data_IF_165592676676
#
_entry.id   IF_165592676676
#
_cell.length_a   1.000
_cell.length_b   1.000
_cell.length_c   1.000
_cell.angle_alpha   90.00
_cell.angle_beta   90.00
_cell.angle_gamma   90.00
#
_symmetry.space_group_name_H-M   'P 1'
#
loop_
_entity.id
_entity.type
_entity.pdbx_description
1 polymer ?
#
# COMPACT_ATOMS: atom_id res chain seq x y z
N UNK A 1 -7.55 -4.46 12.68
CA UNK A 1 -6.90 -5.35 12.62
C UNK A 1 -6.71 -5.86 11.28
N UNK A 2 -5.78 -6.06 10.29
CA UNK A 2 -6.33 -6.84 9.22
C UNK A 2 -7.01 -8.07 9.06
N UNK A 3 -8.27 -7.97 8.47
CA UNK A 3 -8.77 -9.08 8.34
C UNK A 3 -8.67 -9.80 7.57
N UNK A 4 -7.73 -10.15 6.51
CA UNK A 4 -7.22 -10.68 5.83
C UNK A 4 -6.27 -11.96 6.33
N UNK A 5 -5.57 -11.40 6.95
CA UNK A 5 -4.71 -12.26 8.03
C UNK A 5 -4.77 -12.18 9.65
N UNK A 6 -5.48 -13.05 9.77
CA UNK A 6 -5.88 -13.45 11.01
C UNK A 6 -4.68 -13.84 12.14
N UNK A 7 -4.46 -12.82 13.00
CA UNK A 7 -3.05 -13.35 13.68
C UNK A 7 -2.74 -14.18 14.30
N UNK A 8 -4.40 -14.90 14.92
CA UNK A 8 -4.20 -16.29 16.14
C UNK A 8 -4.23 -17.31 15.05
N UNK A 9 -4.67 -17.49 13.57
CA UNK A 9 -4.86 -18.26 13.47
C UNK A 9 -3.61 -18.65 12.36
N UNK A 10 -3.07 -17.47 11.54
CA UNK A 10 -1.97 -17.48 10.86
C UNK A 10 -0.50 -17.74 11.86
N UNK A 11 -0.62 -17.24 13.15
CA UNK A 11 0.40 -17.22 14.03
C UNK A 11 1.80 -16.47 13.54
N UNK A 12 1.13 -15.41 13.10
CA UNK A 12 1.80 -14.19 12.79
C UNK A 12 3.55 -13.52 14.01
N UNK A 13 4.38 -14.03 13.50
CA UNK A 13 5.41 -13.73 14.33
C UNK A 13 6.06 -11.99 13.66
N UNK A 14 6.29 -11.46 14.67
CA UNK A 14 6.76 -10.12 14.01
C UNK A 14 8.58 -9.98 13.82
N UNK A 15 8.99 -10.19 12.30
CA UNK A 15 10.96 -10.42 12.67
C UNK A 15 11.62 -9.28 11.88
N UNK A 16 10.84 -8.36 11.85
CA UNK A 16 11.84 -6.84 11.72
C UNK A 16 10.59 -5.79 10.90
N UNK A 17 11.26 -4.88 10.75
CA UNK A 17 10.31 -3.69 10.06
C UNK A 17 11.41 -2.80 9.28
N UNK A 18 10.78 -2.44 8.06
CA UNK A 18 11.66 -1.49 7.02
C UNK A 18 11.40 -0.05 7.86
N UNK A 19 12.37 0.50 7.80
CA UNK A 19 12.66 2.12 7.80
C UNK A 19 12.74 3.04 6.61
N UNK A 20 12.55 4.03 6.76
CA UNK A 20 12.67 5.00 6.46
C UNK A 20 12.50 6.42 6.40
N UNK A 21 13.45 7.35 6.19
CA UNK A 21 13.12 8.97 6.76
C UNK A 21 13.39 9.85 5.78
N UNK A 22 12.41 10.36 5.22
CA UNK A 22 12.80 11.90 4.73
C UNK A 22 13.48 12.99 5.83
N UNK A 23 14.71 13.47 4.76
CA UNK A 23 14.97 15.10 5.50
C UNK A 23 14.98 16.07 4.83
N UNK A 24 14.29 16.99 4.82
CA UNK A 24 13.71 17.79 4.28
C UNK A 24 14.79 19.08 4.92
N UNK A 25 15.82 19.41 3.99
CA UNK A 25 16.71 20.62 4.37
C UNK A 25 15.92 22.18 3.80
N UNK A 26 15.51 22.83 4.51
CA UNK A 26 14.87 24.40 3.91
C UNK A 26 15.63 24.83 2.94
N UNK A 27 15.45 25.03 1.65
CA UNK A 27 16.47 25.46 0.91
C UNK A 27 16.98 26.93 1.16
N UNK A 28 18.12 27.53 1.50
CA UNK A 28 19.08 28.82 1.18
C UNK A 28 18.33 29.31 0.31
N UNK A 29 17.37 30.20 0.25
CA UNK A 29 16.53 31.01 -0.36
C UNK A 29 17.76 31.21 -1.41
N UNK A 30 17.87 30.74 -3.02
CA UNK A 30 18.67 31.80 -3.91
C UNK A 30 17.64 33.19 -3.91
N UNK A 31 18.38 34.28 -3.72
CA UNK A 31 18.22 35.31 -3.98
C UNK A 31 18.03 35.98 -4.91
N UNK A 32 16.30 35.62 -5.92
CA UNK A 32 16.00 35.98 -6.94
C UNK A 32 15.07 36.60 -7.19
N UNK A 33 14.69 38.00 -7.26
CA UNK A 33 13.99 38.63 -7.52
C UNK A 33 13.11 38.16 -8.49
N UNK A 34 11.69 37.81 -8.60
CA UNK A 34 10.85 37.79 -9.67
C UNK A 34 10.05 36.97 -9.74
N UNK A 35 8.34 36.82 -9.17
CA UNK A 35 7.56 36.58 -9.65
C UNK A 35 7.37 34.98 -9.59
N UNK A 36 7.92 33.88 -8.78
CA UNK A 36 7.20 32.86 -8.59
C UNK A 36 5.58 32.36 -8.97
N UNK A 37 4.94 32.04 -9.60
CA UNK A 37 3.75 31.16 -10.03
C UNK A 37 4.35 29.97 -9.83
N UNK A 38 4.12 29.40 -9.26
CA UNK A 38 3.85 28.09 -8.73
C UNK A 38 1.70 27.70 -9.14
N UNK A 39 1.64 26.87 -10.18
CA UNK A 39 0.86 26.30 -10.96
C UNK A 39 0.77 24.87 -9.93
N UNK A 40 0.33 24.87 -9.18
CA UNK A 40 0.03 23.40 -8.36
C UNK A 40 -1.29 22.86 -8.50
N UNK A 41 -0.85 22.24 -9.56
CA UNK A 41 -1.87 20.93 -9.76
C UNK A 41 -1.00 19.51 -9.46
N UNK A 42 0.10 19.49 -8.59
CA UNK A 42 0.63 18.00 -8.59
C UNK A 42 0.17 18.67 -6.71
N UNK A 43 -0.07 17.67 -6.36
CA UNK A 43 -0.23 17.06 -4.90
C UNK A 43 0.95 17.76 -3.89
N UNK A 44 1.99 18.21 -4.09
CA UNK A 44 3.60 18.44 -3.23
C UNK A 44 3.25 19.32 -2.03
N UNK A 45 2.08 20.53 -2.24
CA UNK A 45 2.23 21.26 -0.99
C UNK A 45 1.94 21.03 0.75
N UNK A 46 1.99 19.40 0.41
CA UNK A 46 1.59 19.61 1.95
C UNK A 46 2.54 18.92 2.98
N UNK A 47 3.95 18.78 1.86
CA UNK A 47 5.46 17.93 2.82
C UNK A 47 5.92 19.33 3.30
N UNK A 48 5.69 20.22 2.93
CA UNK A 48 6.66 22.02 3.07
C UNK A 48 5.27 23.19 2.61
N UNK A 49 4.70 23.57 3.78
CA UNK A 49 4.14 25.41 3.76
C UNK A 49 5.65 25.87 3.65
N UNK A 50 5.73 26.91 2.15
CA UNK A 50 6.99 27.93 2.19
C UNK A 50 6.61 28.56 3.15
N UNK A 51 5.23 29.03 3.65
CA UNK A 51 4.79 30.50 4.43
C UNK A 51 4.66 30.37 5.81
N UNK A 52 5.11 28.80 6.04
CA UNK A 52 5.81 28.31 7.67
C UNK A 52 7.09 29.00 7.74
N UNK A 53 6.96 29.97 8.13
CA UNK A 53 8.16 30.47 9.38
C UNK A 53 8.26 30.19 10.32
N UNK A 54 8.29 29.16 10.58
CA UNK A 54 9.40 28.48 11.68
C UNK A 54 10.47 29.31 11.12
N UNK A 55 11.08 30.46 12.09
CA UNK A 55 12.45 30.72 11.92
C UNK A 55 13.24 30.48 12.84
N UNK A 56 13.82 28.95 12.93
CA UNK A 56 14.67 27.79 13.22
C UNK A 56 14.81 27.32 11.95
N UNK A 57 16.34 26.91 11.34
CA UNK A 57 16.26 26.17 10.36
C UNK A 57 16.69 25.01 10.84
N UNK A 58 15.50 24.41 10.88
CA UNK A 58 15.28 23.19 11.80
C UNK A 58 15.29 21.74 10.32
N UNK A 59 16.05 20.85 10.47
CA UNK A 59 15.55 19.73 9.59
C UNK A 59 14.66 19.04 9.87
N UNK A 60 13.60 19.30 8.53
CA UNK A 60 12.67 17.86 9.46
C UNK A 60 12.58 16.73 8.96
N UNK A 61 12.43 15.84 9.67
CA UNK A 61 12.97 14.46 9.60
C UNK A 61 11.55 14.01 9.44
N UNK A 62 10.65 12.89 8.48
CA UNK A 62 9.83 12.39 8.39
C UNK A 62 10.15 10.67 8.76
N UNK A 63 10.03 10.01 9.29
CA UNK A 63 10.14 8.60 9.67
C UNK A 63 8.93 7.86 9.19
N UNK A 64 9.32 6.78 8.19
CA UNK A 64 8.45 5.74 7.75
C UNK A 64 8.67 4.71 8.38
N UNK A 65 7.57 3.78 9.07
CA UNK A 65 8.27 2.34 9.26
C UNK A 65 6.97 1.69 8.91
N UNK A 66 7.27 0.37 8.81
CA UNK A 66 6.13 -0.79 8.11
C UNK A 66 6.40 -1.81 8.72
N UNK A 67 5.57 -2.94 9.28
CA UNK A 67 6.22 -3.92 10.13
C UNK A 67 6.26 -5.21 9.04
N UNK A 68 7.23 -6.34 9.65
CA UNK A 68 7.71 -7.12 8.67
C UNK A 68 7.17 -8.55 9.57
N UNK A 69 6.08 -9.30 9.07
CA UNK A 69 5.42 -10.76 9.92
C UNK A 69 6.42 -11.53 9.04
N UNK A 70 6.55 -12.91 9.79
CA UNK A 70 6.34 -14.38 9.16
C UNK A 70 5.80 -14.70 9.70
N UNK A 71 4.93 -16.19 8.93
CA UNK A 71 3.79 -16.97 9.23
C UNK A 71 4.14 -18.28 8.18
N UNK A 72 4.45 -19.67 8.95
CA UNK A 72 5.09 -20.76 8.25
C UNK A 72 6.60 -20.20 7.50
N UNK A 73 6.47 -20.36 6.00
CA UNK A 73 7.71 -20.03 5.05
C UNK A 73 7.33 -18.84 4.37
N UNK A 74 6.66 -18.38 4.77
CA UNK A 74 5.77 -16.88 3.83
C UNK A 74 6.39 -15.43 5.19
N UNK A 75 6.57 -14.65 4.09
CA UNK A 75 6.69 -13.49 4.60
C UNK A 75 5.32 -12.41 3.96
N UNK A 76 5.12 -11.54 5.18
CA UNK A 76 3.95 -10.15 4.80
C UNK A 76 4.12 -9.13 5.76
N UNK A 77 4.54 -8.33 4.31
CA UNK A 77 4.65 -7.14 4.47
C UNK A 77 3.08 -6.05 4.02
N UNK A 78 2.83 -5.85 5.36
CA UNK A 78 2.14 -5.06 5.48
C UNK A 78 2.38 -3.49 5.45
N UNK A 79 1.26 -2.61 5.09
CA UNK A 79 1.66 -0.62 4.15
C UNK A 79 0.21 -0.67 4.27
N UNK A 80 0.21 0.54 5.69
CA UNK A 80 -0.46 1.25 5.85
C UNK A 80 -0.46 2.41 5.11
N UNK A 81 -1.15 2.82 3.57
CA UNK A 81 -0.62 3.93 2.44
C UNK A 81 -1.98 5.28 3.24
N UNK A 82 -1.24 5.92 3.68
CA UNK A 82 -1.76 7.31 4.49
C UNK A 82 -1.05 8.29 3.41
N UNK A 83 -1.66 8.01 1.78
CA UNK A 83 -1.45 9.05 1.28
C UNK A 83 -1.33 10.48 0.70
N UNK A 84 -1.81 10.92 2.44
CA UNK A 84 -1.99 12.86 2.18
C UNK A 84 -0.15 12.89 2.87
N UNK A 85 0.47 11.94 3.17
CA UNK A 85 2.14 12.76 4.13
C UNK A 85 2.94 11.47 2.89
N UNK A 86 2.94 10.87 2.37
CA UNK A 86 4.25 10.66 1.35
C UNK A 86 4.64 10.89 -0.34
N UNK A 87 5.29 11.53 -0.50
CA UNK A 87 5.54 11.51 -2.16
C UNK A 87 6.17 10.66 -2.76
N UNK A 88 5.29 9.88 -4.40
CA UNK A 88 5.28 8.72 -4.88
C UNK A 88 6.37 8.14 -5.11
N UNK A 89 7.97 9.07 -5.01
CA UNK A 89 9.20 9.01 -5.24
C UNK A 89 9.73 7.90 -3.84
N UNK A 90 9.06 8.56 -2.61
CA UNK A 90 9.53 6.78 -1.83
C UNK A 90 8.78 6.04 -1.90
N UNK A 91 7.41 5.84 -2.31
CA UNK A 91 7.29 4.44 -3.05
C UNK A 91 7.66 3.20 -3.49
N UNK A 92 8.39 4.36 -4.84
CA UNK A 92 9.36 4.07 -5.91
C UNK A 92 10.71 3.11 -5.29
N UNK A 93 11.05 3.72 -4.60
CA UNK A 93 12.60 3.78 -3.91
C UNK A 93 12.54 2.48 -2.87
N UNK A 94 11.01 2.76 -2.09
CA UNK A 94 11.34 1.71 -1.04
C UNK A 94 10.87 0.03 -1.69
N UNK A 95 10.02 0.34 -2.93
CA UNK A 95 9.54 -0.95 -3.54
C UNK A 95 10.67 -1.84 -3.92
N UNK A 96 11.40 -0.67 -5.06
CA UNK A 96 12.91 -0.78 -5.60
C UNK A 96 13.38 -1.63 -4.95
N UNK A 97 13.95 -1.23 -3.75
CA UNK A 97 14.62 -1.96 -2.75
C UNK A 97 14.14 -3.33 -2.33
N UNK A 98 12.92 -3.42 -1.79
CA UNK A 98 11.89 -4.48 -1.28
C UNK A 98 12.18 -5.54 -2.31
N UNK A 99 11.92 -5.33 -3.63
CA UNK A 99 11.78 -6.38 -4.93
C UNK A 99 13.50 -7.00 -5.35
N UNK A 100 13.92 -5.71 -5.42
CA UNK A 100 15.99 -5.99 -5.48
C UNK A 100 15.93 -7.08 -4.97
N UNK A 101 15.75 -7.26 -3.29
CA UNK A 101 16.27 -8.00 -2.01
C UNK A 101 15.37 -9.60 -2.47
N UNK A 102 13.90 -9.48 -2.90
CA UNK A 102 12.88 -10.39 -2.80
C UNK A 102 13.92 -11.12 -4.67
N UNK A 103 14.09 -10.46 -5.43
CA UNK A 103 14.66 -11.17 -6.63
C UNK A 103 15.64 -12.25 -6.66
N UNK A 104 16.54 -11.90 -5.08
CA UNK A 104 17.87 -13.10 -5.20
C UNK A 104 17.09 -14.49 -5.06
N UNK A 105 16.36 -14.64 -4.49
CA UNK A 105 15.84 -15.91 -4.33
C UNK A 105 14.40 -16.01 -4.81
N UNK A 106 14.15 -14.98 -5.93
CA UNK A 106 12.78 -15.53 -6.81
C UNK A 106 11.85 -16.43 -5.96
N UNK A 107 11.30 -15.14 -4.91
CA UNK A 107 9.99 -16.38 -4.30
C UNK A 107 8.66 -15.99 -5.24
N UNK A 108 7.76 -16.69 -5.08
CA UNK A 108 6.25 -16.44 -5.40
C UNK A 108 5.75 -15.34 -4.51
N UNK A 109 5.45 -13.72 -5.63
CA UNK A 109 5.20 -12.83 -4.68
C UNK A 109 3.32 -13.29 -5.08
N UNK A 110 3.18 -12.35 -3.70
CA UNK A 110 1.54 -11.87 -3.90
C UNK A 110 1.76 -10.93 -3.40
N UNK A 111 0.57 -9.69 -4.35
CA UNK A 111 0.31 -8.77 -4.13
C UNK A 111 -1.21 -8.18 -4.01
N UNK A 112 -1.53 -7.85 -2.63
CA UNK A 112 -3.12 -7.27 -2.58
C UNK A 112 -3.05 -6.12 -1.71
N UNK A 113 -4.11 -5.59 -2.59
CA UNK A 113 -3.79 -3.82 -2.56
C UNK A 113 -5.64 -3.14 -2.69
N UNK A 114 -5.77 -1.75 -2.23
CA UNK A 114 -6.84 -1.30 -2.95
C UNK A 114 -6.61 -0.26 -3.94
N UNK A 115 -7.47 0.24 -4.47
CA UNK A 115 -7.42 1.53 -5.62
C UNK A 115 -8.82 1.98 -6.01
N UNK A 116 -8.63 3.26 -5.73
CA UNK A 116 -9.85 3.89 -5.99
C UNK A 116 -10.08 4.74 -7.64
N UNK A 117 -9.42 3.88 -8.68
CA UNK A 117 -9.23 4.08 -9.73
C UNK A 117 -9.35 2.75 -10.35
N UNK A 118 -10.48 2.04 -9.97
CA UNK A 118 -10.90 0.54 -10.35
C UNK A 118 -12.44 0.38 -10.17
N UNK A 119 -13.11 -0.03 -10.79
CA UNK A 119 -14.58 -0.34 -11.06
C UNK A 119 -15.07 -1.72 -10.23
N UNK A 120 -13.82 -2.51 -10.34
CA UNK A 120 -14.13 -4.20 -9.83
C UNK A 120 -12.61 -4.23 -9.26
N UNK A 121 -12.99 -5.67 -8.86
CA UNK A 121 -11.70 -6.35 -8.34
C UNK A 121 -11.28 -6.91 -9.79
N UNK A 122 -9.13 -6.75 -9.38
CA UNK A 122 -8.71 -7.13 -10.59
C UNK A 122 -7.53 -7.69 -10.46
N UNK A 123 -7.49 -8.74 -11.13
CA UNK A 123 -6.79 -9.77 -10.86
C UNK A 123 -5.39 -9.74 -11.99
N UNK A 124 -4.51 -9.45 -11.97
CA UNK A 124 -3.24 -9.58 -12.91
C UNK A 124 -2.14 -10.43 -12.07
N UNK A 125 -1.05 -10.80 -13.51
CA UNK A 125 0.00 -11.52 -12.98
C UNK A 125 1.11 -10.84 -14.13
N UNK A 126 2.05 -11.68 -14.29
CA UNK A 126 2.99 -11.30 -15.18
C UNK A 126 2.63 -11.17 -16.67
N UNK A 127 1.46 -12.37 -17.01
CA UNK A 127 1.26 -12.39 -18.07
C UNK A 127 -0.48 -11.96 -18.56
N UNK A 128 -0.71 -11.76 -17.58
CA UNK A 128 -2.41 -10.64 -17.95
C UNK A 128 -2.97 -9.67 -16.89
N UNK A 129 -3.17 -8.96 -17.47
CA UNK A 129 -4.02 -7.37 -17.28
C UNK A 129 -5.29 -7.32 -17.23
N UNK A 130 -5.93 -7.33 -16.31
CA UNK A 130 -7.97 -6.99 -16.11
C UNK A 130 -7.76 -5.85 -15.88
N UNK A 131 -7.00 -4.81 -16.10
CA UNK A 131 -7.13 -3.31 -16.11
C UNK A 131 -8.02 -2.72 -17.33
N UNK A 132 -9.01 -2.29 -17.67
CA UNK A 132 -9.70 -1.65 -18.61
C UNK A 132 -9.64 -0.36 -18.73
N UNK A 133 -8.80 0.56 -19.49
CA UNK A 133 -9.13 2.01 -19.65
C UNK A 133 -10.28 2.57 -19.47
N UNK A 134 -10.39 3.76 -18.40
CA UNK A 134 -9.38 4.64 -18.00
C UNK A 134 -9.09 4.12 -16.77
N UNK A 135 -9.15 2.77 -16.06
CA UNK A 135 -8.50 2.14 -15.22
C UNK A 135 -6.94 2.46 -14.68
N UNK A 136 -6.38 2.48 -14.01
CA UNK A 136 -4.86 2.61 -13.60
C UNK A 136 -4.79 2.38 -11.84
N UNK A 137 -3.64 2.42 -11.50
CA UNK A 137 -3.09 1.74 -10.11
C UNK A 137 -2.64 2.62 -10.06
N UNK A 138 -2.92 3.43 -8.73
CA UNK A 138 -1.13 4.25 -7.95
C UNK A 138 -0.91 3.85 -6.44
N UNK A 139 0.06 5.08 -5.87
CA UNK A 139 0.36 4.62 -4.32
C UNK A 139 1.33 3.87 -4.74
N UNK A 140 1.49 2.94 -3.62
CA UNK A 140 2.72 1.67 -2.99
C UNK A 140 2.19 0.48 -3.99
N UNK A 141 1.45 0.03 -4.07
CA UNK A 141 0.52 -1.13 -5.25
C UNK A 141 1.27 -0.69 -6.68
N UNK A 142 1.41 0.36 -6.88
CA UNK A 142 1.31 0.85 -8.38
C UNK A 142 3.17 0.81 -8.57
N UNK A 143 3.82 1.43 -7.67
CA UNK A 143 4.83 1.33 -6.99
C UNK A 143 5.64 0.39 -7.43
N UNK A 144 4.96 -1.10 -6.35
CA UNK A 144 5.53 -2.86 -6.56
C UNK A 144 5.51 -3.78 -7.94
N UNK A 145 3.86 -3.00 -8.85
CA UNK A 145 3.84 -3.39 -10.20
C UNK A 145 4.84 -2.68 -11.39
N UNK A 146 5.06 -1.74 -10.59
CA UNK A 146 5.88 -0.83 -11.81
C UNK A 146 7.17 -1.63 -11.68
N UNK A 147 8.11 -1.87 -10.66
CA UNK A 147 8.95 -2.95 -10.57
C UNK A 147 9.05 -4.02 -10.89
N UNK A 148 8.10 -4.86 -10.60
CA UNK A 148 7.50 -6.14 -11.28
C UNK A 148 7.35 -6.35 -12.67
N UNK A 149 6.87 -5.32 -12.98
CA UNK A 149 6.71 -5.73 -14.97
C UNK A 149 7.43 -4.95 -15.70
N UNK A 150 8.06 -3.17 -15.25
CA UNK A 150 8.59 -2.64 -15.91
C UNK A 150 10.24 -2.30 -15.57
N UNK A 151 10.13 -2.69 -14.87
CA UNK A 151 11.72 -2.59 -13.51
C UNK A 151 12.90 -3.23 -13.88
N UNK A 152 13.91 -3.00 -13.12
CA UNK A 152 15.28 -3.70 -13.40
C UNK A 152 15.39 -5.23 -12.84
N UNK A 153 14.33 -5.71 -11.95
CA UNK A 153 13.77 -7.01 -11.30
C UNK A 153 12.45 -7.66 -12.20
N UNK A 154 12.09 -6.98 -13.52
CA UNK A 154 11.41 -7.76 -14.34
C UNK A 154 11.61 -9.11 -14.28
N UNK A 155 10.35 -9.66 -14.51
CA UNK A 155 10.52 -11.27 -14.63
C UNK A 155 10.12 -12.34 -13.74
N UNK A 156 9.93 -11.77 -12.18
CA UNK A 156 9.60 -12.58 -11.17
C UNK A 156 8.21 -12.85 -11.64
N UNK A 157 8.06 -14.21 -11.09
CA UNK A 157 6.06 -14.58 -11.10
C UNK A 157 5.54 -14.09 -9.68
N UNK A 158 4.29 -13.30 -9.99
CA UNK A 158 3.28 -12.59 -9.76
C UNK A 158 2.34 -12.67 -9.56
N UNK A 159 1.42 -12.79 -8.24
CA UNK A 159 -0.23 -12.51 -8.80
C UNK A 159 -0.56 -11.33 -7.88
N UNK A 160 -1.26 -10.77 -8.21
CA UNK A 160 -1.76 -9.39 -7.97
C UNK A 160 -3.16 -9.48 -7.87
N UNK A 161 -3.90 -9.22 -6.81
CA UNK A 161 -5.18 -8.97 -6.41
C UNK A 161 -5.55 -7.62 -5.83
N UNK A 162 -6.00 -6.17 -6.62
CA UNK A 162 -6.38 -5.13 -6.37
C UNK A 162 -8.18 -4.55 -6.30
N UNK A 163 -8.75 -4.87 -5.08
CA UNK A 163 -10.09 -4.24 -5.11
C UNK A 163 -10.23 -3.07 -5.07
N UNK A 164 -11.67 -2.69 -5.82
CA UNK A 164 -11.77 -1.14 -5.60
C UNK A 164 -12.02 -0.59 -4.02
N UNK A 165 -11.41 1.16 -4.00
CA UNK A 165 -11.49 1.82 -2.90
C UNK A 165 -12.32 2.39 -2.99
N UNK A 166 -13.05 3.60 -2.01
CA UNK A 166 -14.12 4.90 -2.64
C UNK A 166 -12.28 5.70 -2.11
N UNK A 167 -12.13 6.56 -2.99
CA UNK A 167 -11.25 7.85 -2.76
C UNK A 167 -10.89 8.76 -2.27
N UNK A 168 -9.97 9.83 -2.00
CA UNK A 168 -9.88 10.79 -0.64
C UNK A 168 -11.08 11.52 -0.04
N UNK A 169 -11.98 11.29 -0.74
CA UNK A 169 -13.23 12.09 0.36
C UNK A 169 -14.35 10.75 0.53
N UNK A 170 -14.13 10.13 0.22
CA UNK A 170 -15.26 9.26 1.58
C UNK A 170 -16.11 8.08 1.02
N UNK A 171 -15.63 7.17 1.45
CA UNK A 171 -16.86 6.07 2.86
C UNK A 171 -18.08 5.26 2.53
N UNK A 172 -17.66 4.70 1.08
CA UNK A 172 -18.42 3.41 0.74
C UNK A 172 -17.33 2.07 0.92
N UNK A 173 -17.51 1.20 1.66
CA UNK A 173 -17.15 0.01 2.43
C UNK A 173 -16.90 -1.29 1.03
N UNK A 174 -15.98 -2.24 0.81
CA UNK A 174 -16.03 -3.42 0.26
C UNK A 174 -17.19 -4.26 0.56
N UNK A 175 -17.94 -4.04 -0.91
CA UNK A 175 -19.05 -4.89 -0.40
C UNK A 175 -19.03 -6.24 0.38
N UNK A 176 -20.02 -6.95 0.66
CA UNK A 176 -19.95 -8.29 1.82
C UNK A 176 -19.46 -9.50 0.07
N UNK A 177 -19.67 -9.50 -1.03
CA UNK A 177 -19.73 -10.01 -2.06
C UNK A 177 -17.89 -9.69 -2.40
N UNK A 178 -17.01 -8.08 -2.35
CA UNK A 178 -16.03 -8.30 -2.76
C UNK A 178 -15.13 -9.24 -1.25
N UNK A 179 -15.87 -8.64 -0.33
CA UNK A 179 -14.54 -9.28 1.03
C UNK A 179 -15.07 -10.65 1.16
N UNK A 180 -16.04 -11.39 0.46
CA UNK A 180 -16.31 -12.73 0.25
C UNK A 180 -15.23 -13.08 -1.07
N UNK A 181 -14.86 -12.70 -2.24
CA UNK A 181 -13.91 -12.71 -2.90
C UNK A 181 -12.43 -12.64 -2.60
N UNK A 182 -11.91 -11.49 -1.65
CA UNK A 182 -10.95 -11.61 -1.43
C UNK A 182 -10.35 -12.69 -0.13
N UNK A 183 -11.47 -12.96 0.31
CA UNK A 183 -11.28 -14.32 1.55
C UNK A 183 -11.35 -15.29 0.72
N UNK A 184 -12.19 -15.97 0.10
CA UNK A 184 -11.88 -17.00 -0.79
C UNK A 184 -10.56 -17.28 -1.82
N UNK A 185 -9.78 -15.97 -2.42
CA UNK A 185 -9.28 -15.79 -3.26
C UNK A 185 -7.46 -16.10 -2.03
N UNK A 186 -7.68 -15.15 -1.59
CA UNK A 186 -6.80 -15.06 0.02
C UNK A 186 -6.60 -16.37 0.19
N UNK A 187 -7.42 -17.30 0.42
CA UNK A 187 -7.50 -18.34 1.45
C UNK A 187 -6.89 -19.87 0.62
N UNK A 188 -7.12 -19.54 -0.96
CA UNK A 188 -6.60 -20.53 -2.00
C UNK A 188 -5.00 -19.95 -2.21
N UNK A 189 -4.85 -18.94 -2.46
CA UNK A 189 -3.66 -18.55 -2.54
C UNK A 189 -2.72 -18.98 -1.54
N UNK A 190 -2.40 -18.83 -0.34
CA UNK A 190 -2.12 -19.34 0.68
C UNK A 190 -2.18 -20.73 1.15
N UNK A 191 -3.51 -21.29 0.64
CA UNK A 191 -3.42 -22.98 0.99
C UNK A 191 -4.03 -22.95 2.15
N UNK A 192 -4.70 -22.27 2.35
CA UNK A 192 -5.67 -22.59 3.86
C UNK A 192 -7.21 -23.53 3.66
N UNK A 193 -7.66 -24.43 4.84
CA UNK A 193 -8.61 -24.87 4.82
C UNK A 193 -9.96 -23.33 4.64
N UNK A 194 -10.98 -23.64 3.69
CA UNK A 194 -11.69 -22.61 3.39
C UNK A 194 -12.76 -22.30 4.51
N UNK A 195 -13.27 -23.23 5.35
CA UNK A 195 -13.96 -23.12 6.03
C UNK A 195 -13.75 -22.55 7.54
N UNK A 196 -12.77 -22.81 7.66
CA UNK A 196 -11.99 -22.15 9.15
C UNK A 196 -11.15 -20.61 9.03
N UNK A 197 -10.56 -20.15 7.61
CA UNK A 197 -10.53 -19.43 7.35
C UNK A 197 -10.54 -17.84 7.03
N UNK A 198 -12.18 -18.91 5.99
CA UNK A 198 -13.09 -17.61 6.12
C UNK A 198 -13.79 -17.11 7.08
N UNK A 199 -14.35 -18.20 8.29
CA UNK A 199 -14.79 -17.96 9.40
C UNK A 199 -13.92 -17.01 10.19
N UNK A 200 -12.82 -17.21 10.50
CA UNK A 200 -11.91 -16.01 10.86
C UNK A 200 -11.17 -14.79 10.70
N UNK A 201 -11.77 -14.79 9.14
CA UNK A 201 -11.26 -13.39 8.10
C UNK A 201 -13.05 -12.92 8.83
N UNK A 202 -14.42 -13.40 8.65
CA UNK A 202 -15.39 -12.67 8.63
C UNK A 202 -15.47 -12.18 10.23
N UNK A 203 -15.32 -12.56 10.92
CA UNK A 203 -15.06 -12.77 12.24
C UNK A 203 -14.22 -11.38 12.79
N UNK A 204 -13.58 -11.32 12.38
CA UNK A 204 -12.11 -10.07 12.28
C UNK A 204 -13.40 -8.69 11.84
N UNK A 205 -13.52 -9.06 10.09
CA UNK A 205 -13.68 -8.24 9.65
C UNK A 205 -15.53 -7.62 10.50
N UNK A 206 -15.95 -8.13 11.10
CA UNK A 206 -17.17 -7.29 11.81
C UNK A 206 -16.58 -6.99 12.94
N UNK A 207 -15.74 -7.76 13.87
CA UNK A 207 -15.55 -6.95 14.73
C UNK A 207 -14.95 -5.55 14.49
N UNK A 208 -13.47 -5.36 13.65
CA UNK A 208 -13.36 -4.04 12.83
C UNK A 208 -14.24 -2.97 13.01
N UNK A 209 -15.86 -3.45 11.92
CA UNK A 209 -16.25 -2.57 11.55
C UNK A 209 -17.36 -2.01 13.13
N UNK A 210 -17.43 -3.05 14.10
CA UNK A 210 -18.09 -3.27 14.86
C UNK A 210 -17.52 -1.86 16.36
N UNK A 211 -16.23 -2.16 16.20
CA UNK A 211 -15.10 -0.99 17.28
C UNK A 211 -15.28 -0.48 16.94
N UNK A 212 -15.35 0.56 15.43
CA UNK A 212 -15.19 2.10 14.93
C UNK A 212 -16.75 2.33 14.27
N UNK A 213 -17.61 2.86 14.43
CA UNK A 213 -18.92 2.87 14.34
C UNK A 213 -19.55 3.28 13.05
N UNK A 214 -19.38 2.20 12.04
CA UNK A 214 -19.94 2.71 11.44
C UNK A 214 -19.32 3.31 9.75
N UNK A 215 -18.42 3.46 10.21
CA UNK A 215 -17.71 4.52 9.05
C UNK A 215 -15.51 4.60 8.82
N UNK A 216 -15.41 3.47 9.41
CA UNK A 216 -14.18 2.93 9.15
C UNK A 216 -14.34 1.12 8.06
N UNK A 217 -13.88 1.85 6.99
CA UNK A 217 -13.60 0.86 5.48
C UNK A 217 -12.76 0.09 6.08
N UNK A 218 -12.37 -0.95 5.64
CA UNK A 218 -11.14 -1.83 5.35
C UNK A 218 -9.64 -0.84 4.78
N UNK A 219 -8.73 -0.49 5.49
CA UNK A 219 -7.73 -0.81 4.68
C UNK A 219 -6.38 -2.23 4.69
N UNK A 220 -6.77 -2.84 3.65
CA UNK A 220 -5.92 -3.36 3.60
C UNK A 220 -4.62 -3.51 3.73
#
# INVERSE_FOLDING_TARGET
MNPLFPKNLLQLTSIGEIKTTLTVKSPSLPQSSGKHSWNYDENFPNEVDPDQKNDTADETVYGFSFPIYSFGKTLLFSMEENFISISPIFGNMISRSIISQLAQFSPDIIVIGTSDKIASMKVMTENECTLQPPEFITGFIGSVLTQLIVGPSKGLKFKCLVAPSEGPNGFEKLSLSDMGSLVDLCGQWLGFEPSRYSEECYRLWRCDSAAIGAQSGLYI
#
